data_IF_388175707347
#
_entry.id   IF_388175707347
#
_cell.length_a   1.000
_cell.length_b   1.000
_cell.length_c   1.000
_cell.angle_alpha   90.00
_cell.angle_beta   90.00
_cell.angle_gamma   90.00
#
_symmetry.space_group_name_H-M   'P 1'
#
loop_
_entity.id
_entity.type
_entity.pdbx_description
1 polymer ?
#
# COMPACT_ATOMS: atom_id res chain seq x y z
N UNK A 1 3.75 18.40 4.31
CA UNK A 1 3.16 17.52 5.65
C UNK A 1 4.80 17.41 6.20
N UNK A 2 5.37 16.24 5.61
CA UNK A 2 6.81 16.08 5.91
C UNK A 2 7.36 17.36 6.24
N UNK A 3 7.96 18.44 5.27
CA UNK A 3 8.57 19.38 5.64
C UNK A 3 7.76 20.40 6.83
N UNK A 4 6.95 20.57 7.02
CA UNK A 4 5.77 21.31 8.06
C UNK A 4 6.10 20.37 9.24
N UNK A 5 6.58 19.69 9.49
CA UNK A 5 6.50 18.28 10.39
C UNK A 5 8.37 18.23 11.10
N UNK A 6 9.02 18.82 10.69
CA UNK A 6 10.76 19.10 11.05
C UNK A 6 11.43 17.33 10.29
N UNK A 7 10.52 16.84 9.53
CA UNK A 7 11.16 15.27 8.66
C UNK A 7 12.12 16.37 7.88
N UNK A 8 13.46 15.47 7.91
CA UNK A 8 14.52 15.37 6.68
C UNK A 8 13.82 14.54 5.46
N UNK A 9 14.36 14.67 4.18
CA UNK A 9 14.04 14.53 3.13
C UNK A 9 13.99 12.61 3.13
N UNK A 10 14.62 12.04 4.13
CA UNK A 10 14.89 10.35 4.27
C UNK A 10 14.24 10.57 5.35
N UNK A 11 13.47 11.36 5.97
CA UNK A 11 12.83 10.93 7.23
C UNK A 11 12.90 10.73 8.29
N UNK A 12 14.46 11.69 8.86
CA UNK A 12 15.40 11.78 10.15
C UNK A 12 14.35 12.87 10.71
N UNK A 13 14.19 12.69 11.79
CA UNK A 13 13.50 13.92 12.88
C UNK A 13 14.61 14.78 12.79
N UNK A 14 14.02 16.66 12.76
CA UNK A 14 15.26 17.21 13.47
C UNK A 14 14.45 17.36 14.62
N UNK A 15 14.78 18.47 15.46
CA UNK A 15 14.37 18.69 16.89
C UNK A 15 13.07 18.89 17.12
N UNK A 16 12.00 19.52 16.08
CA UNK A 16 10.60 19.62 16.19
C UNK A 16 9.80 18.16 16.05
N UNK A 17 10.27 17.37 15.07
CA UNK A 17 10.23 16.02 14.74
C UNK A 17 10.26 15.39 15.96
N UNK A 18 11.81 15.14 16.21
CA UNK A 18 11.81 14.42 17.56
C UNK A 18 11.29 14.42 18.52
N UNK A 19 10.63 15.75 19.28
CA UNK A 19 9.44 16.30 19.99
C UNK A 19 8.22 15.65 19.98
N UNK A 20 7.73 15.78 18.50
CA UNK A 20 6.54 15.51 18.29
C UNK A 20 6.46 14.09 17.93
N UNK A 21 7.89 13.05 18.29
CA UNK A 21 7.84 11.84 18.44
C UNK A 21 7.62 11.19 19.54
N UNK A 22 7.77 11.87 20.41
CA UNK A 22 8.19 11.94 21.96
C UNK A 22 7.28 11.96 22.82
N UNK A 23 6.21 12.54 21.75
CA UNK A 23 4.24 13.39 22.43
C UNK A 23 3.64 11.86 22.50
N UNK A 24 3.05 11.90 23.90
CA UNK A 24 2.11 10.70 24.13
C UNK A 24 1.20 10.97 23.46
N UNK A 25 0.26 10.04 22.66
CA UNK A 25 -0.74 10.30 22.02
C UNK A 25 -2.02 10.29 22.80
N UNK A 26 -1.72 10.21 24.10
CA UNK A 26 -2.97 10.12 25.36
C UNK A 26 -3.45 11.63 26.24
N UNK A 27 -2.41 12.77 25.02
CA UNK A 27 -2.41 13.59 25.68
C UNK A 27 -3.76 14.53 25.66
N UNK A 28 -3.72 15.52 26.25
CA UNK A 28 -5.81 16.37 25.97
C UNK A 28 -5.69 17.43 25.48
N UNK A 29 -5.30 17.09 24.26
CA UNK A 29 -5.30 17.88 23.13
C UNK A 29 -5.73 17.59 21.43
N UNK A 30 -6.08 18.18 20.78
CA UNK A 30 -6.42 17.89 19.39
C UNK A 30 -5.47 17.22 18.55
N UNK A 31 -4.77 15.84 18.28
CA UNK A 31 -3.90 15.49 17.72
C UNK A 31 -4.86 15.13 16.40
N UNK A 32 -4.22 15.37 15.36
CA UNK A 32 -5.34 15.07 13.57
C UNK A 32 -4.72 13.30 13.65
N UNK A 33 -3.37 13.25 14.07
CA UNK A 33 -2.83 11.62 13.46
C UNK A 33 -3.35 10.70 14.90
N UNK A 34 -3.77 10.85 15.87
CA UNK A 34 -4.20 10.29 17.00
C UNK A 34 -5.49 9.89 16.67
N UNK A 35 -6.37 10.51 15.76
CA UNK A 35 -7.86 10.58 15.52
C UNK A 35 -8.30 9.98 14.19
N UNK A 36 -9.12 8.69 14.48
CA UNK A 36 -9.25 8.06 13.63
C UNK A 36 -9.80 8.59 11.53
N UNK A 37 -10.45 9.82 12.10
CA UNK A 37 -11.00 10.65 10.67
C UNK A 37 -9.95 11.13 9.84
N UNK A 38 -9.21 12.14 10.23
CA UNK A 38 -8.08 12.66 9.79
C UNK A 38 -6.71 11.19 8.97
N UNK A 39 -6.38 10.58 9.62
CA UNK A 39 -5.87 9.25 9.54
C UNK A 39 -5.93 8.57 8.43
N UNK A 40 -7.81 8.13 8.19
CA UNK A 40 -8.26 7.51 7.49
C UNK A 40 -8.02 8.44 6.48
N UNK A 41 -8.54 9.49 6.27
CA UNK A 41 -8.65 10.47 5.22
C UNK A 41 -6.94 10.41 4.27
N UNK A 42 -5.90 10.95 5.13
CA UNK A 42 -4.69 10.74 4.38
C UNK A 42 -4.73 9.55 3.66
N UNK A 43 -4.58 8.44 4.67
CA UNK A 43 -4.33 6.98 3.49
C UNK A 43 -5.28 6.67 2.67
N UNK A 44 -6.49 6.75 2.65
CA UNK A 44 -7.50 7.27 1.64
C UNK A 44 -7.04 7.84 0.23
N UNK A 45 -6.88 9.10 0.63
CA UNK A 45 -6.36 9.77 -0.27
C UNK A 45 -5.15 9.53 -1.51
N UNK A 46 -4.12 9.18 0.06
CA UNK A 46 -2.38 8.62 -0.61
C UNK A 46 -2.70 7.22 -1.14
N UNK A 47 -3.61 6.55 -0.89
CA UNK A 47 -3.86 5.04 -1.58
C UNK A 47 -4.63 5.66 -3.32
N UNK A 48 -5.91 6.21 -3.32
CA UNK A 48 -6.04 6.76 -4.41
C UNK A 48 -5.04 7.16 -5.22
N UNK A 49 -4.38 8.49 -4.84
CA UNK A 49 -3.28 8.65 -5.93
C UNK A 49 -2.36 7.82 -6.27
N UNK A 50 -1.89 6.78 -5.19
CA UNK A 50 -0.63 5.82 -5.83
C UNK A 50 -1.23 4.56 -6.89
N UNK A 51 -2.98 4.52 -6.47
CA UNK A 51 -3.41 3.54 -7.42
C UNK A 51 -4.13 3.80 -8.63
N UNK A 52 -4.36 5.11 -8.35
CA UNK A 52 -4.78 5.70 -10.13
C UNK A 52 -4.33 5.12 -11.67
N UNK A 53 -2.56 5.28 -11.26
CA UNK A 53 -2.52 4.77 -12.63
C UNK A 53 -2.51 3.72 -12.94
N UNK A 54 -3.10 2.62 -11.86
CA UNK A 54 -3.13 1.07 -12.31
C UNK A 54 -4.16 0.59 -12.52
N UNK A 55 -5.50 1.55 -12.14
CA UNK A 55 -6.55 1.41 -13.06
C UNK A 55 -7.03 1.99 -14.37
N UNK A 56 -5.78 2.87 -14.81
CA UNK A 56 -5.62 2.80 -16.58
C UNK A 56 -6.01 1.86 -17.57
N UNK A 57 -5.03 0.86 -17.03
CA UNK A 57 -5.29 -0.38 -17.62
C UNK A 57 -6.09 -1.11 -17.82
N UNK A 58 -7.06 -1.29 -16.56
CA UNK A 58 -8.36 -2.33 -16.27
C UNK A 58 -9.54 -1.23 -16.48
N UNK A 59 -9.57 0.01 -16.72
CA UNK A 59 -10.78 0.67 -17.47
C UNK A 59 -10.41 0.33 -18.89
N UNK A 60 -9.48 0.88 -19.72
CA UNK A 60 -9.10 0.88 -21.26
C UNK A 60 -9.33 -0.61 -21.96
N UNK A 61 -9.22 -1.74 -20.77
CA UNK A 61 -9.21 -3.34 -21.07
C UNK A 61 -11.03 -3.69 -20.95
N UNK A 62 -11.83 -3.12 -20.29
CA UNK A 62 -12.96 -3.27 -20.16
C UNK A 62 -13.50 -2.31 -21.20
N UNK A 63 -13.26 -1.02 -21.61
CA UNK A 63 -13.76 -0.31 -23.21
C UNK A 63 -13.54 -1.46 -24.18
N UNK A 64 -12.43 -1.82 -23.97
CA UNK A 64 -12.06 -2.51 -25.20
C UNK A 64 -13.28 -3.84 -25.14
N UNK A 65 -13.73 -5.00 -24.39
CA UNK A 65 -14.26 -5.76 -24.17
C UNK A 65 -16.05 -4.89 -24.21
N UNK A 66 -16.17 -3.49 -24.13
CA UNK A 66 -17.14 -2.91 -24.54
C UNK A 66 -18.15 -2.87 -25.93
N UNK A 67 -16.69 -3.28 -27.18
CA UNK A 67 -16.78 -3.24 -28.04
C UNK A 67 -16.99 -4.71 -28.59
N UNK A 68 -16.24 -5.33 -28.23
CA UNK A 68 -16.10 -6.88 -28.64
C UNK A 68 -16.87 -8.14 -27.67
N UNK A 69 -17.88 -7.70 -27.15
CA UNK A 69 -18.34 -9.09 -25.72
C UNK A 69 -19.58 -8.21 -25.38
N UNK A 70 -20.13 -7.39 -26.00
CA UNK A 70 -21.54 -6.41 -25.41
C UNK A 70 -21.88 -5.64 -24.29
N UNK A 71 -20.52 -5.37 -23.49
CA UNK A 71 -20.15 -4.73 -22.35
C UNK A 71 -20.88 -3.32 -22.12
N UNK A 72 -21.72 -3.24 -21.03
CA UNK A 72 -22.75 -2.06 -20.87
C UNK A 72 -21.72 -0.65 -20.05
N UNK A 73 -21.95 0.17 -19.98
CA UNK A 73 -21.28 1.08 -19.05
C UNK A 73 -21.84 1.29 -17.91
N UNK A 74 -22.83 0.90 -17.62
CA UNK A 74 -23.19 0.03 -15.98
C UNK A 74 -22.26 -0.96 -15.11
N UNK A 75 -21.46 -1.57 -16.47
CA UNK A 75 -20.63 -2.69 -16.04
C UNK A 75 -19.53 -2.04 -15.29
N UNK A 76 -18.98 -1.02 -15.95
CA UNK A 76 -18.04 0.01 -16.04
C UNK A 76 -17.97 0.73 -14.78
N UNK A 77 -18.90 1.06 -14.74
CA UNK A 77 -19.12 1.68 -13.23
C UNK A 77 -19.06 0.74 -12.34
N UNK A 78 -19.27 -0.04 -12.30
CA UNK A 78 -20.08 -0.82 -11.54
C UNK A 78 -18.40 -1.45 -11.08
N UNK A 79 -17.32 -1.75 -11.98
CA UNK A 79 -16.23 -2.41 -11.77
C UNK A 79 -15.36 -1.25 -10.34
N UNK A 80 -15.64 0.49 -11.60
CA UNK A 80 -14.91 1.46 -10.24
C UNK A 80 -15.55 1.41 -8.88
N UNK A 81 -16.48 0.92 -8.92
CA UNK A 81 -17.65 1.31 -7.64
C UNK A 81 -16.77 -0.24 -6.71
N UNK A 82 -16.93 -0.85 -7.01
CA UNK A 82 -16.22 -2.39 -6.46
C UNK A 82 -14.58 -1.92 -5.98
N UNK A 83 -13.81 -1.83 -6.92
CA UNK A 83 -12.47 -0.92 -7.28
C UNK A 83 -12.00 0.05 -5.53
N UNK A 84 -13.10 0.92 -5.53
CA UNK A 84 -12.79 1.86 -4.87
C UNK A 84 -13.78 1.61 -3.14
N UNK A 85 -14.22 0.70 -3.37
CA UNK A 85 -15.15 -0.14 -1.89
C UNK A 85 -13.84 -0.74 -1.31
N UNK A 86 -13.27 -1.50 -2.06
CA UNK A 86 -12.04 -2.58 -1.41
C UNK A 86 -10.60 -1.01 -0.76
N UNK A 87 -10.46 -0.45 -1.75
CA UNK A 87 -9.28 0.51 -1.30
C UNK A 87 -9.80 1.10 0.06
N UNK A 88 -11.20 1.81 0.23
CA UNK A 88 -11.25 2.39 1.20
C UNK A 88 -11.81 1.66 2.64
N UNK A 89 -12.23 0.60 2.12
CA UNK A 89 -12.08 -0.90 3.25
C UNK A 89 -10.53 -1.25 3.98
N UNK A 90 -9.99 -0.96 3.18
CA UNK A 90 -8.34 -1.46 3.19
C UNK A 90 -7.76 -0.09 3.99
N UNK A 91 -8.23 1.28 3.67
CA UNK A 91 -7.75 2.73 3.94
C UNK A 91 -8.18 2.93 6.13
N UNK A 92 -9.59 2.11 5.80
CA UNK A 92 -9.91 1.92 7.20
C UNK A 92 -9.09 0.93 8.10
N UNK A 93 -8.80 -0.60 7.48
CA UNK A 93 -8.19 -0.92 7.78
C UNK A 93 -7.01 -1.17 8.21
N UNK A 94 -5.96 -0.67 7.60
CA UNK A 94 -4.98 0.22 7.97
C UNK A 94 -4.67 1.10 9.13
N UNK A 95 -5.70 2.20 8.80
CA UNK A 95 -5.96 3.34 9.68
C UNK A 95 -6.17 2.52 11.31
N UNK A 96 -7.08 1.42 11.52
CA UNK A 96 -7.19 0.96 12.71
C UNK A 96 -6.45 0.28 12.99
N UNK A 97 -5.11 -0.16 12.43
CA UNK A 97 -3.90 -1.28 12.29
C UNK A 97 -2.96 0.19 13.49
N UNK A 98 -2.89 1.14 12.28
CA UNK A 98 -1.87 2.10 12.88
C UNK A 98 -2.34 2.83 14.10
N UNK A 99 -3.28 2.93 14.57
CA UNK A 99 -4.18 3.52 15.98
C UNK A 99 -3.83 2.93 17.06
N UNK A 100 -4.03 1.59 16.35
CA UNK A 100 -4.08 0.08 17.56
C UNK A 100 -2.14 0.09 18.00
N UNK A 101 -1.28 0.14 17.23
CA UNK A 101 -0.06 0.54 17.10
C UNK A 101 0.19 1.37 18.15
N UNK A 102 -0.18 2.78 17.32
CA UNK A 102 0.18 4.16 17.98
C UNK A 102 -0.28 4.01 19.40
N UNK A 103 -1.44 3.82 20.09
CA UNK A 103 -2.15 3.70 21.58
C UNK A 103 -1.57 2.79 22.01
N UNK A 104 -1.25 1.36 21.17
CA UNK A 104 -0.14 0.12 22.34
C UNK A 104 1.57 0.27 22.55
N UNK A 105 1.84 1.50 21.80
CA UNK A 105 3.04 2.42 22.46
C UNK A 105 3.90 1.29 21.60
N UNK A 106 4.12 0.44 19.94
CA UNK A 106 4.46 -0.40 19.42
C UNK A 106 5.37 0.53 18.60
N UNK A 107 4.46 1.73 18.04
CA UNK A 107 4.88 2.98 17.06
C UNK A 107 4.74 4.63 17.76
N UNK A 108 5.45 4.79 17.27
CA UNK A 108 5.79 6.65 17.51
C UNK A 108 4.36 7.45 16.83
N UNK A 109 4.31 8.89 17.36
CA UNK A 109 3.43 9.48 16.77
C UNK A 109 3.58 9.94 14.95
N UNK A 110 5.18 9.72 14.26
CA UNK A 110 5.47 9.53 13.01
C UNK A 110 5.50 8.49 12.87
N UNK A 111 4.86 7.21 12.86
CA UNK A 111 4.55 5.87 12.51
C UNK A 111 5.59 5.17 12.11
N UNK A 112 6.66 5.57 12.82
CA UNK A 112 8.12 4.64 13.32
C UNK A 112 8.13 3.21 13.81
N UNK A 113 8.41 2.10 14.02
CA UNK A 113 8.37 1.35 14.86
C UNK A 113 9.39 1.56 15.84
N UNK A 114 9.16 1.74 17.66
CA UNK A 114 9.82 2.34 18.60
C UNK A 114 11.22 1.26 18.86
N UNK A 115 10.82 0.01 18.28
CA UNK A 115 11.84 -0.93 18.00
C UNK A 115 12.18 -1.48 16.95
N UNK A 116 13.70 -1.38 16.62
CA UNK A 116 14.36 -1.87 15.65
C UNK A 116 14.29 -3.37 14.93
N UNK A 117 13.80 -4.11 15.42
CA UNK A 117 13.39 -5.77 15.82
C UNK A 117 12.41 -5.68 15.25
N UNK A 118 11.11 -4.79 15.19
CA UNK A 118 9.97 -4.43 14.43
C UNK A 118 10.21 -4.24 12.74
N UNK A 119 10.92 -3.51 12.82
CA UNK A 119 11.57 -2.91 11.31
C UNK A 119 12.29 -4.11 10.78
N UNK A 120 12.73 -4.73 11.25
CA UNK A 120 14.11 -5.84 10.75
C UNK A 120 12.87 -7.02 9.95
N UNK A 121 11.92 -7.07 11.40
CA UNK A 121 10.95 -8.33 11.19
C UNK A 121 9.80 -8.08 9.70
N UNK A 122 9.62 -6.53 9.60
CA UNK A 122 8.57 -6.36 8.44
C UNK A 122 9.92 -6.25 7.07
N UNK A 123 10.47 -5.93 6.95
CA UNK A 123 11.81 -5.85 5.86
C UNK A 123 11.78 -7.65 5.87
N UNK A 124 11.93 -8.29 6.35
CA UNK A 124 12.47 -9.90 5.86
C UNK A 124 11.08 -10.54 5.55
N UNK A 125 10.22 -9.96 6.51
CA UNK A 125 8.55 -10.86 6.11
C UNK A 125 8.31 -10.36 4.57
N UNK A 126 8.23 -8.98 4.10
CA UNK A 126 7.78 -8.73 3.13
C UNK A 126 8.83 -8.90 2.12
N UNK A 127 10.13 -8.69 2.37
CA UNK A 127 11.42 -9.63 1.60
C UNK A 127 10.99 -10.89 1.48
N UNK A 128 10.33 -11.93 2.41
CA UNK A 128 9.96 -13.05 1.81
C UNK A 128 8.75 -13.25 1.19
N UNK A 129 8.12 -12.39 1.31
CA UNK A 129 6.40 -12.49 0.98
C UNK A 129 6.83 -12.23 -0.97
N UNK A 130 7.58 -11.69 -1.00
CA UNK A 130 8.14 -11.17 -2.75
C UNK A 130 8.26 -12.84 -3.64
N UNK A 131 9.10 -13.86 -2.74
CA UNK A 131 8.95 -15.35 -3.26
C UNK A 131 7.70 -15.94 -3.13
N UNK A 132 6.67 -15.76 -2.90
CA UNK A 132 5.32 -16.14 -2.24
C UNK A 132 4.75 -16.59 -4.10
N UNK A 133 4.00 -18.19 -3.95
CA UNK A 133 3.32 -18.09 -5.23
C UNK A 133 1.58 -17.48 -5.19
N UNK A 134 1.39 -16.55 -3.53
CA UNK A 134 0.36 -15.75 -3.43
C UNK A 134 0.80 -14.48 -4.11
N UNK A 135 1.73 -14.04 -3.95
CA UNK A 135 2.11 -12.94 -4.70
C UNK A 135 2.32 -12.82 -6.45
N UNK A 136 2.98 -14.00 -6.56
CA UNK A 136 3.03 -14.12 -8.32
C UNK A 136 1.75 -14.34 -8.82
N UNK A 137 0.61 -14.97 -8.18
CA UNK A 137 -0.52 -15.17 -8.89
C UNK A 137 -1.10 -13.58 -8.78
N UNK A 138 -1.36 -13.19 -8.03
CA UNK A 138 -1.89 -12.14 -7.39
C UNK A 138 -1.36 -10.62 -8.82
N UNK A 139 -0.21 -10.85 -8.48
CA UNK A 139 0.35 -9.75 -9.86
C UNK A 139 0.26 -10.29 -10.98
N UNK A 140 0.03 -11.68 -11.29
CA UNK A 140 -0.24 -11.92 -12.89
C UNK A 140 -1.46 -11.61 -13.29
N UNK A 141 -2.37 -11.27 -12.18
CA UNK A 141 -3.92 -10.77 -12.47
C UNK A 141 -4.03 -9.49 -12.34
N UNK A 142 -3.07 -8.48 -11.51
CA UNK A 142 -3.07 -7.17 -11.27
C UNK A 142 -2.64 -6.88 -13.01
N UNK A 143 -1.27 -7.83 -13.40
CA UNK A 143 -0.41 -7.26 -14.63
C UNK A 143 -1.64 -7.54 -15.77
N UNK A 144 -2.22 -8.20 -15.94
CA UNK A 144 -2.94 -9.31 -17.24
C UNK A 144 -4.74 -9.17 -16.87
N UNK A 145 -5.24 -7.77 -16.59
CA UNK A 145 -6.51 -8.00 -16.28
C UNK A 145 -7.88 -8.61 -17.27
N UNK A 146 -7.21 -8.48 -18.31
CA UNK A 146 -8.13 -9.09 -19.34
C UNK A 146 -8.46 -10.42 -19.40
N UNK A 147 -7.52 -11.47 -18.51
CA UNK A 147 -7.70 -13.08 -18.52
C UNK A 147 -8.86 -13.01 -17.09
N UNK A 148 -8.65 -12.10 -16.49
CA UNK A 148 -9.77 -11.84 -15.13
C UNK A 148 -10.89 -11.86 -15.99
N UNK A 149 -11.08 -10.43 -16.51
CA UNK A 149 -12.60 -10.12 -17.00
C UNK A 149 -13.08 -11.49 -18.03
N UNK A 150 -12.09 -12.06 -19.12
CA UNK A 150 -13.02 -12.74 -19.98
C UNK A 150 -13.50 -14.15 -19.08
N UNK A 151 -12.67 -14.56 -18.07
CA UNK A 151 -13.18 -15.74 -17.05
C UNK A 151 -14.23 -15.33 -15.80
N UNK A 152 -14.80 -13.78 -15.70
CA UNK A 152 -15.64 -13.65 -14.94
C UNK A 152 -16.78 -12.51 -15.63
N UNK A 153 -16.69 -12.68 -16.99
CA UNK A 153 -17.25 -11.60 -17.91
C UNK A 153 -18.94 -11.41 -17.36
N UNK A 154 -19.45 -10.08 -16.83
CA UNK A 154 -20.80 -9.94 -16.82
C UNK A 154 -20.84 -8.61 -16.67
N UNK A 155 -21.53 -8.43 -17.83
CA UNK A 155 -22.01 -6.88 -18.57
C UNK A 155 -22.34 -6.05 -17.73
N UNK A 156 -23.52 -6.88 -16.87
CA UNK A 156 -24.56 -5.93 -16.07
C UNK A 156 -23.19 -5.14 -14.53
N UNK A 157 -24.10 -4.37 -14.08
CA UNK A 157 -23.78 -3.13 -13.05
C UNK A 157 -23.43 -4.37 -11.56
N UNK A 158 -23.92 -5.18 -11.66
CA UNK A 158 -23.59 -6.46 -10.22
C UNK A 158 -22.28 -7.20 -10.64
N UNK A 159 -22.27 -7.58 -11.69
CA UNK A 159 -21.31 -7.98 -12.36
C UNK A 159 -20.48 -7.37 -12.53
N UNK A 160 -20.33 -6.20 -13.25
CA UNK A 160 -19.12 -5.11 -13.15
C UNK A 160 -18.25 -4.90 -11.76
N UNK A 161 -19.32 -4.87 -10.66
CA UNK A 161 -19.10 -4.61 -9.43
C UNK A 161 -17.88 -5.86 -8.56
N UNK A 162 -18.79 -7.27 -8.85
CA UNK A 162 -17.77 -8.36 -8.40
C UNK A 162 -16.73 -8.36 -9.00
N UNK A 163 -16.51 -7.87 -10.33
CA UNK A 163 -15.15 -8.13 -11.35
C UNK A 163 -14.57 -7.10 -10.50
N UNK A 164 -14.72 -5.71 -10.16
CA UNK A 164 -14.30 -4.62 -9.61
C UNK A 164 -13.72 -5.20 -8.02
N UNK A 165 -14.25 -5.64 -7.26
CA UNK A 165 -14.05 -6.13 -5.88
C UNK A 165 -13.09 -7.02 -5.65
N UNK A 166 -13.13 -8.20 -6.72
CA UNK A 166 -11.78 -9.10 -6.82
C UNK A 166 -11.00 -8.50 -6.91
N UNK A 167 -10.82 -7.50 -8.65
CA UNK A 167 -9.26 -7.12 -8.89
C UNK A 167 -8.81 -6.05 -7.92
N UNK A 168 -9.63 -5.17 -7.04
CA UNK A 168 -9.38 -4.47 -5.58
C UNK A 168 -8.45 -5.84 -4.80
N UNK A 169 -9.20 -6.79 -4.43
CA UNK A 169 -8.90 -7.52 -3.36
C UNK A 169 -7.25 -7.94 -3.57
N UNK A 170 -6.93 -8.64 -5.25
CA UNK A 170 -5.91 -9.10 -5.63
C UNK A 170 -4.84 -7.60 -5.72
N UNK A 171 -5.34 -6.46 -6.09
CA UNK A 171 -4.08 -5.70 -5.91
C UNK A 171 -4.01 -4.97 -4.26
N UNK A 172 -5.10 -5.08 -3.78
CA UNK A 172 -4.24 -5.06 -2.26
C UNK A 172 -3.14 -6.48 -1.54
N UNK A 173 -3.73 -7.70 -1.71
CA UNK A 173 -2.60 -8.66 -1.54
C UNK A 173 -1.63 -8.62 -2.18
N UNK A 174 -1.17 -7.98 -3.30
CA UNK A 174 -0.27 -7.64 -4.11
C UNK A 174 0.94 -6.56 -3.69
N UNK A 175 0.12 -5.46 -3.25
CA UNK A 175 0.53 -4.03 -2.29
C UNK A 175 0.79 -4.14 -1.20
N UNK A 176 0.38 -4.69 -0.10
CA UNK A 176 0.17 -4.71 1.13
C UNK A 176 1.17 -4.55 1.76
N UNK A 177 2.25 -5.42 1.38
CA UNK A 177 3.79 -5.71 2.10
C UNK A 177 4.51 -4.14 1.88
N UNK A 178 4.23 -3.23 1.00
CA UNK A 178 4.64 -2.08 0.61
C UNK A 178 4.31 -1.28 1.51
N UNK A 179 3.16 -1.39 1.62
CA UNK A 179 2.19 -0.52 2.93
C UNK A 179 2.27 -0.62 4.28
N UNK A 180 2.43 -2.02 5.21
CA UNK A 180 3.05 -2.32 6.11
C UNK A 180 4.87 -1.60 5.71
N UNK A 181 5.82 -1.56 5.09
CA UNK A 181 7.11 -1.09 4.88
C UNK A 181 6.99 0.40 5.22
N UNK A 182 5.90 1.07 5.18
CA UNK A 182 5.68 2.06 5.12
C UNK A 182 6.03 2.48 6.82
N UNK A 183 5.87 1.55 7.91
CA UNK A 183 5.89 1.88 9.18
C UNK A 183 7.49 1.21 9.86
N UNK A 184 8.60 1.45 8.77
CA UNK A 184 9.57 0.43 8.82
C UNK A 184 10.29 1.69 8.98
N UNK A 185 10.30 3.05 7.63
CA UNK A 185 11.25 4.66 7.40
C UNK A 185 10.09 5.27 7.82
N UNK A 186 8.64 5.02 9.03
CA UNK A 186 8.03 6.32 8.57
C UNK A 186 6.78 6.26 7.77
N UNK A 187 5.68 6.22 7.78
CA UNK A 187 4.32 6.66 6.90
C UNK A 187 4.56 8.09 6.29
N UNK A 188 5.52 9.27 7.50
CA UNK A 188 5.47 10.43 6.80
C UNK A 188 6.82 10.85 6.03
N UNK A 189 7.54 9.91 5.94
CA UNK A 189 8.62 9.94 5.13
C UNK A 189 8.40 9.92 3.64
N UNK A 190 8.55 11.04 3.01
CA UNK A 190 7.93 11.52 1.42
C UNK A 190 8.99 10.44 0.74
N UNK A 191 10.51 10.47 1.21
CA UNK A 191 11.31 9.37 0.15
C UNK A 191 10.99 7.56 0.36
N UNK A 192 10.57 7.51 1.66
CA UNK A 192 10.38 6.25 1.76
C UNK A 192 8.89 5.76 0.80
N UNK A 193 8.01 6.87 1.42
CA UNK A 193 6.64 6.49 0.16
C UNK A 193 6.98 6.87 -1.10
N UNK A 194 7.44 7.73 -1.51
CA UNK A 194 8.02 7.72 -2.84
C UNK A 194 8.97 6.90 -3.04
N UNK A 195 9.20 5.71 -2.49
CA UNK A 195 10.19 4.62 -2.89
C UNK A 195 8.96 3.52 -3.18
N UNK A 196 8.44 3.55 -2.04
CA UNK A 196 7.44 2.47 -2.39
C UNK A 196 6.40 2.35 -3.48
N UNK A 197 6.00 3.64 -3.74
CA UNK A 197 5.07 4.09 -4.49
C UNK A 197 5.88 3.58 -6.41
N UNK A 198 7.19 4.10 -6.32
CA UNK A 198 8.44 3.89 -7.54
C UNK A 198 8.49 2.14 -7.58
N UNK A 199 8.56 1.89 -6.83
CA UNK A 199 8.75 -0.12 -6.61
C UNK A 199 7.49 -0.74 -7.18
N UNK A 200 6.25 0.04 -6.24
CA UNK A 200 5.17 -0.82 -6.86
C UNK A 200 4.71 -0.43 -8.55
N UNK A 201 5.24 0.95 -9.07
CA UNK A 201 4.88 1.34 -10.30
C UNK A 201 5.74 0.30 -11.25
N UNK A 202 7.32 -0.10 -10.80
CA UNK A 202 7.98 -0.80 -11.00
C UNK A 202 7.47 -1.95 -11.69
N UNK A 203 6.73 -2.71 -10.13
CA UNK A 203 6.18 -3.92 -10.08
C UNK A 203 5.08 -4.18 -11.31
N UNK A 204 4.56 -3.06 -11.41
CA UNK A 204 3.22 -3.26 -12.10
C UNK A 204 3.48 -3.08 -13.88
N UNK A 205 4.81 -3.24 -13.95
CA UNK A 205 5.51 -2.92 -15.14
C UNK A 205 5.42 -4.44 -16.15
N UNK A 206 4.61 -4.78 -17.39
CA UNK A 206 4.73 -6.15 -17.47
C UNK A 206 5.89 -6.68 -17.95
N UNK A 207 7.17 -5.68 -18.59
CA UNK A 207 8.28 -6.22 -19.04
C UNK A 207 9.42 -6.66 -18.19
N UNK A 208 9.38 -5.73 -16.74
CA UNK A 208 10.41 -5.45 -15.57
C UNK A 208 9.73 -6.08 -14.24
N UNK A 209 8.89 -6.37 -13.98
CA UNK A 209 8.01 -6.48 -12.92
C UNK A 209 8.62 -8.11 -12.50
N UNK A 210 8.56 -8.96 -13.50
CA UNK A 210 9.34 -10.37 -13.50
C UNK A 210 10.96 -10.70 -12.88
N UNK A 211 11.46 -9.21 -13.54
CA UNK A 211 13.10 -9.31 -13.50
C UNK A 211 13.21 -8.41 -12.18
N UNK A 212 12.59 -7.46 -11.54
CA UNK A 212 12.26 -6.54 -10.49
C UNK A 212 12.12 -7.22 -9.09
N UNK A 213 11.17 -8.24 -9.39
CA UNK A 213 10.56 -8.21 -8.25
C UNK A 213 11.20 -9.59 -6.76
N UNK A 214 12.20 -10.37 -7.54
CA UNK A 214 12.97 -11.07 -6.74
C UNK A 214 14.56 -10.19 -6.65
N UNK A 215 14.99 -9.50 -7.13
CA UNK A 215 15.49 -8.85 -6.83
C UNK A 215 15.53 -7.88 -5.71
N UNK A 216 14.23 -6.91 -5.52
CA UNK A 216 13.95 -6.28 -4.92
C UNK A 216 13.74 -7.21 -3.48
N UNK A 217 13.08 -8.38 -3.37
CA UNK A 217 13.16 -9.25 -2.40
C UNK A 217 14.17 -9.39 -1.39
N UNK A 218 15.07 -10.08 -2.36
CA UNK A 218 16.61 -10.25 -1.60
C UNK A 218 17.26 -8.98 -1.05
N UNK A 219 17.01 -7.85 -1.39
CA UNK A 219 17.79 -6.60 -1.36
C UNK A 219 16.91 -6.36 0.12
N UNK A 220 15.20 -6.37 0.43
CA UNK A 220 14.63 -6.37 1.54
C UNK A 220 15.34 -7.25 2.59
N UNK A 221 15.68 -8.39 2.20
CA UNK A 221 15.41 -9.49 3.51
C UNK A 221 17.47 -8.72 3.77
N UNK A 222 18.20 -8.77 2.41
CA UNK A 222 19.79 -8.36 2.82
C UNK A 222 19.84 -7.06 3.76
N UNK A 223 18.98 -6.14 3.76
CA UNK A 223 18.44 -4.51 4.38
C UNK A 223 18.27 -5.77 5.27
N UNK A 224 17.00 -6.13 6.02
CA UNK A 224 16.64 -6.50 7.35
C UNK A 224 17.88 -7.47 7.98
N UNK A 225 18.60 -8.09 7.63
CA UNK A 225 19.54 -8.79 8.23
C UNK A 225 20.84 -7.84 8.53
N UNK A 226 21.22 -7.27 7.17
CA UNK A 226 22.19 -6.34 7.91
C UNK A 226 22.35 -5.34 9.39
N UNK A 227 20.79 -4.89 8.87
CA UNK A 227 20.36 -3.98 10.16
C UNK A 227 19.96 -4.79 11.44
N UNK A 228 20.23 -6.50 11.52
CA UNK A 228 20.06 -7.14 12.34
C UNK A 228 21.81 -7.22 13.14
N UNK A 229 22.02 -7.25 11.80
CA UNK A 229 23.39 -7.79 12.91
C UNK A 229 24.02 -6.39 13.44
N UNK A 230 23.86 -4.82 12.46
CA UNK A 230 24.32 -3.79 13.25
C UNK A 230 23.49 -3.39 14.31
N UNK A 231 22.45 -3.88 14.74
CA UNK A 231 22.09 -3.61 16.24
C UNK A 231 22.80 -4.30 16.91
N UNK A 232 23.18 -5.57 17.04
CA UNK A 232 23.85 -6.62 17.50
C UNK A 232 25.01 -6.46 18.07
N UNK A 233 25.71 -5.55 17.36
CA UNK A 233 27.08 -5.44 17.12
C UNK A 233 27.09 -4.09 17.66
#
# INVERSE_FOLDING_TARGET
>A
MAMGMDLDLIGRPGEMGARMAAMDPRMPMYMPMANFGPLFLMWAVMMAAMMLPTLVPTLTTYESLMVSADGTRAGWVGVIIGYIVVWVAFAALITGVQLGLLFGGVIDMLGVGKTPWLGIALLIAVGAFQFTRAKEICHGVCHAPITYFLAHWNPTFAGGLRMGLGLGAFCVGCCWGFMVLGFVGGVMSLLWMGLATFFMVLEKLPQVGHIVTRPLGIALIVAGLAWAVWTVV
#
